data_IF_786768881619
#
_entry.id   IF_786768881619
#
_cell.length_a   1.000
_cell.length_b   1.000
_cell.length_c   1.000
_cell.angle_alpha   90.00
_cell.angle_beta   90.00
_cell.angle_gamma   90.00
#
_symmetry.space_group_name_H-M   'P 1'
#
loop_
_entity.id
_entity.type
_entity.pdbx_description
1 polymer ?
#
# COMPACT_ATOMS: atom_id res chain seq x y z
N UNK A 1 30.41 -2.30 -14.02
CA UNK A 1 29.59 -1.75 -13.48
C UNK A 1 29.60 -2.23 -12.21
N UNK A 2 29.85 -1.72 -10.87
CA UNK A 2 29.53 -2.83 -9.56
C UNK A 2 28.01 -2.42 -8.97
N UNK A 3 27.35 -3.65 -8.02
CA UNK A 3 26.53 -3.61 -7.65
C UNK A 3 25.44 -2.61 -7.20
N UNK A 4 26.29 -1.62 -6.46
CA UNK A 4 26.07 -0.06 -5.90
C UNK A 4 25.32 0.69 -7.49
N UNK A 5 26.35 0.79 -8.26
CA UNK A 5 26.28 1.22 -9.23
C UNK A 5 24.69 0.89 -9.96
N UNK A 6 24.73 -0.35 -10.10
CA UNK A 6 23.63 -1.15 -10.57
C UNK A 6 22.20 -0.29 -10.21
N UNK A 7 22.24 -0.49 -9.13
CA UNK A 7 20.76 -0.19 -7.99
C UNK A 7 20.36 0.85 -8.26
N UNK A 8 21.49 1.90 -8.01
CA UNK A 8 21.45 3.42 -8.17
C UNK A 8 20.84 3.38 -9.57
N UNK A 9 21.52 3.37 -10.47
CA UNK A 9 21.61 4.13 -11.59
C UNK A 9 19.84 3.55 -12.16
N UNK A 10 19.61 2.28 -11.71
CA UNK A 10 18.07 1.88 -12.06
C UNK A 10 17.23 2.96 -11.52
N UNK A 11 17.25 2.67 -9.83
CA UNK A 11 16.76 3.61 -9.74
C UNK A 11 16.42 4.88 -9.70
N UNK A 12 17.61 6.05 -10.40
CA UNK A 12 17.32 7.01 -10.93
C UNK A 12 16.50 7.13 -11.85
N UNK A 13 16.58 6.12 -13.18
CA UNK A 13 15.38 5.63 -14.26
C UNK A 13 14.35 6.14 -13.59
N UNK A 14 14.24 4.98 -12.35
CA UNK A 14 12.32 5.35 -11.90
C UNK A 14 12.32 6.60 -11.47
N UNK A 15 13.34 7.16 -11.34
CA UNK A 15 12.81 9.29 -10.63
C UNK A 15 12.74 9.92 -11.50
N UNK A 16 13.37 10.00 -12.60
CA UNK A 16 13.47 10.23 -13.65
C UNK A 16 11.87 10.93 -14.20
N UNK A 17 11.66 12.16 -14.64
CA UNK A 17 10.00 12.89 -14.62
C UNK A 17 9.09 12.90 -13.56
N UNK A 18 9.73 12.21 -12.82
CA UNK A 18 8.86 12.00 -11.17
C UNK A 18 9.24 12.73 -9.97
N UNK A 19 11.39 12.48 -9.95
CA UNK A 19 11.84 13.80 -8.71
C UNK A 19 13.21 13.84 -9.50
N UNK A 20 13.15 14.78 -10.09
CA UNK A 20 14.46 15.41 -10.79
C UNK A 20 15.60 15.51 -9.38
N UNK A 21 15.04 15.62 -8.02
CA UNK A 21 16.00 15.49 -7.52
C UNK A 21 16.27 14.00 -6.62
N UNK A 22 15.41 12.97 -6.69
CA UNK A 22 15.76 12.00 -6.57
C UNK A 22 17.10 11.33 -7.78
N UNK A 23 16.89 11.27 -8.51
CA UNK A 23 17.12 11.03 -10.28
C UNK A 23 18.68 11.62 -9.87
N UNK A 24 18.91 12.95 -9.50
CA UNK A 24 20.64 13.38 -9.35
C UNK A 24 20.75 12.78 -8.33
N UNK A 25 20.43 12.80 -7.17
CA UNK A 25 20.91 11.81 -6.15
C UNK A 25 21.09 10.77 -5.95
N UNK A 26 20.44 9.78 -6.53
CA UNK A 26 20.73 7.99 -6.76
C UNK A 26 22.11 8.54 -8.11
N UNK A 27 22.34 9.38 -9.08
CA UNK A 27 23.74 9.52 -9.70
C UNK A 27 24.56 9.56 -9.32
N UNK A 28 24.41 10.12 -8.40
CA UNK A 28 25.79 10.66 -7.24
C UNK A 28 26.22 9.92 -6.72
N UNK A 29 25.19 8.99 -6.08
CA UNK A 29 25.29 8.09 -4.67
C UNK A 29 25.90 6.79 -5.66
N UNK A 30 25.42 6.38 -6.80
CA UNK A 30 25.74 5.28 -7.77
C UNK A 30 27.51 5.08 -7.42
N UNK A 31 27.79 5.80 -6.92
CA UNK A 31 29.53 5.82 -7.20
C UNK A 31 30.18 5.87 -5.61
N UNK A 32 29.39 6.59 -4.72
CA UNK A 32 29.94 7.02 -3.67
C UNK A 32 30.42 6.12 -2.45
N UNK A 33 31.21 6.16 -2.21
CA UNK A 33 32.33 4.91 -1.25
C UNK A 33 31.88 4.91 0.20
N UNK A 34 30.67 6.00 0.74
CA UNK A 34 30.27 5.81 1.67
C UNK A 34 28.75 5.37 2.06
N UNK A 35 27.89 5.06 1.04
CA UNK A 35 26.88 4.10 0.92
C UNK A 35 27.30 2.45 1.53
N UNK A 36 27.62 1.76 1.06
CA UNK A 36 28.24 0.77 1.77
C UNK A 36 28.48 0.89 3.62
N UNK A 37 29.07 1.49 4.15
CA UNK A 37 28.99 2.41 5.24
C UNK A 37 27.93 2.29 6.43
N UNK A 38 26.96 2.94 5.68
CA UNK A 38 25.51 3.73 6.22
C UNK A 38 24.35 2.43 5.94
N UNK A 39 24.46 1.55 4.97
CA UNK A 39 23.63 0.95 4.76
C UNK A 39 23.84 -0.48 3.56
N UNK A 40 23.10 -1.68 3.98
CA UNK A 40 23.54 -2.46 3.34
C UNK A 40 22.45 -2.53 1.96
N UNK A 41 23.63 -3.26 1.06
CA UNK A 41 23.32 -3.40 -0.36
C UNK A 41 22.60 -3.98 -0.36
N UNK A 42 21.29 -3.82 -1.19
CA UNK A 42 19.98 -4.53 -1.63
C UNK A 42 19.51 -4.24 -2.85
N UNK A 43 18.56 -4.82 -3.45
CA UNK A 43 17.89 -4.19 -4.52
C UNK A 43 17.12 -2.59 -4.39
N UNK A 44 16.91 -2.38 -3.07
CA UNK A 44 15.97 -1.05 -2.13
C UNK A 44 16.76 -0.43 -1.91
N UNK A 45 18.04 -0.20 -1.61
CA UNK A 45 18.77 0.58 -0.92
C UNK A 45 19.28 2.06 -1.44
N UNK A 46 18.47 2.49 -2.52
CA UNK A 46 18.47 3.69 -3.11
C UNK A 46 17.44 4.63 -2.32
N UNK A 47 16.23 3.80 -2.40
CA UNK A 47 15.26 4.05 -1.51
C UNK A 47 14.82 4.20 0.07
N UNK A 48 15.90 3.51 0.37
CA UNK A 48 16.10 3.67 2.32
C UNK A 48 16.84 4.54 2.50
N UNK A 49 17.93 4.58 1.58
CA UNK A 49 18.83 5.58 2.35
C UNK A 49 18.35 7.30 1.87
N UNK A 50 18.00 7.57 0.33
CA UNK A 50 16.88 8.48 -0.03
C UNK A 50 15.52 8.63 1.40
N UNK A 51 15.42 7.80 2.00
CA UNK A 51 13.70 7.49 2.65
C UNK A 51 14.83 7.97 4.40
N UNK A 52 16.05 7.68 4.50
CA UNK A 52 16.54 8.56 5.56
C UNK A 52 17.19 9.12 5.61
N UNK A 53 17.55 9.70 4.24
CA UNK A 53 18.33 11.53 3.92
C UNK A 53 17.06 12.29 3.81
N UNK A 54 15.59 11.95 3.36
CA UNK A 54 14.64 12.77 3.82
C UNK A 54 14.07 12.48 4.93
N UNK A 55 14.12 11.94 5.85
CA UNK A 55 14.08 12.19 7.61
C UNK A 55 14.56 13.21 7.53
N UNK A 56 16.04 13.09 7.84
CA UNK A 56 16.79 14.19 8.23
C UNK A 56 16.42 15.52 7.77
N UNK A 57 16.20 15.91 6.28
CA UNK A 57 15.47 16.96 5.90
C UNK A 57 14.51 17.26 6.19
N UNK A 58 12.95 16.61 6.49
CA UNK A 58 12.06 17.10 7.34
C UNK A 58 12.29 17.32 8.29
N UNK A 59 13.14 16.47 9.28
CA UNK A 59 13.25 17.10 10.78
C UNK A 59 14.00 18.33 10.49
N UNK A 60 14.64 18.94 9.81
CA UNK A 60 15.67 20.07 10.41
C UNK A 60 16.78 19.94 10.60
N UNK A 61 17.26 18.46 10.24
CA UNK A 61 18.70 18.21 10.86
C UNK A 61 20.01 18.27 9.80
N UNK A 62 18.97 18.26 8.20
CA UNK A 62 20.16 18.49 7.29
C UNK A 62 19.51 18.99 6.11
N UNK A 63 19.98 19.16 4.73
CA UNK A 63 19.67 20.24 3.60
C UNK A 63 19.98 19.55 2.30
N UNK A 64 19.55 19.27 1.08
CA UNK A 64 19.44 18.35 0.18
C UNK A 64 21.04 18.90 -0.35
N UNK A 65 21.05 20.57 0.16
CA UNK A 65 22.05 21.06 -0.57
C UNK A 65 23.59 20.72 0.32
N UNK A 66 23.20 19.74 1.00
CA UNK A 66 24.42 19.38 1.85
C UNK A 66 24.98 18.54 2.31
N UNK A 67 24.27 17.79 1.58
CA UNK A 67 25.08 16.04 1.50
C UNK A 67 25.71 15.71 1.80
N UNK A 68 26.83 16.18 2.27
CA UNK A 68 28.51 15.42 3.24
C UNK A 68 28.17 15.75 4.26
N UNK A 69 27.55 17.01 5.12
CA UNK A 69 27.01 16.84 6.32
C UNK A 69 25.57 15.87 6.88
N UNK A 70 24.37 15.29 5.88
CA UNK A 70 23.74 14.53 5.92
C UNK A 70 24.21 12.95 6.00
N UNK A 71 25.14 12.95 5.66
CA UNK A 71 25.81 11.36 5.53
C UNK A 71 26.46 11.76 6.58
N UNK A 72 27.28 12.50 7.35
CA UNK A 72 27.97 12.33 8.57
C UNK A 72 27.40 12.54 10.20
N UNK A 73 25.46 12.69 9.80
CA UNK A 73 24.76 12.44 11.03
C UNK A 73 24.20 11.37 11.58
N UNK A 74 24.77 11.13 12.94
CA UNK A 74 24.76 9.95 13.42
C UNK A 74 23.44 9.37 13.69
N UNK A 75 22.12 9.51 13.34
CA UNK A 75 20.98 9.15 12.96
C UNK A 75 20.81 8.16 11.73
N UNK A 76 21.28 8.55 10.41
CA UNK A 76 21.24 7.93 9.10
C UNK A 76 21.42 6.74 9.01
N UNK A 77 22.24 6.30 9.26
CA UNK A 77 22.18 4.67 9.63
C UNK A 77 21.21 3.91 10.06
N UNK A 78 20.94 4.46 11.04
CA UNK A 78 19.56 3.86 11.58
C UNK A 78 18.33 4.35 11.00
N UNK A 79 18.21 5.33 10.44
CA UNK A 79 16.80 5.75 9.22
C UNK A 79 16.80 4.97 8.32
N UNK A 80 18.30 4.92 7.35
CA UNK A 80 18.71 4.00 6.39
C UNK A 80 17.98 2.31 6.57
N UNK A 81 18.55 2.06 7.79
CA UNK A 81 17.73 0.60 8.16
C UNK A 81 16.34 0.51 8.30
N UNK A 82 15.86 1.58 8.27
CA UNK A 82 14.08 1.08 7.97
C UNK A 82 13.52 0.86 6.60
N UNK A 83 12.72 -0.45 6.76
CA UNK A 83 12.19 -0.64 5.67
C UNK A 83 11.46 0.56 4.88
N UNK A 84 11.47 0.17 3.31
CA UNK A 84 10.51 1.12 2.58
C UNK A 84 9.42 1.06 2.97
N UNK A 85 8.53 2.46 2.86
CA UNK A 85 7.13 2.74 3.25
C UNK A 85 6.38 3.16 2.04
N UNK A 86 6.21 2.74 1.17
CA UNK A 86 4.70 3.53 -0.11
C UNK A 86 3.72 2.66 0.15
N UNK A 87 2.93 2.96 1.34
CA UNK A 87 1.69 2.77 1.92
C UNK A 87 0.85 4.00 1.14
N UNK A 88 0.63 3.75 -0.48
CA UNK A 88 -0.04 4.51 -1.51
C UNK A 88 -1.80 4.55 -1.03
N UNK A 89 -2.45 5.45 -0.22
CA UNK A 89 -3.71 6.00 0.26
C UNK A 89 -4.57 5.71 -0.96
N UNK A 90 -4.52 6.59 -2.07
CA UNK A 90 -5.25 6.28 -3.87
C UNK A 90 -5.37 5.05 -4.25
N UNK A 91 -4.83 3.92 -3.55
CA UNK A 91 -4.78 2.65 -3.98
C UNK A 91 -6.48 1.91 -3.31
N UNK A 92 -7.01 3.26 -2.76
CA UNK A 92 -8.72 2.34 -1.93
C UNK A 92 -9.60 3.56 -3.48
N UNK A 93 -8.95 4.11 -3.67
CA UNK A 93 -9.66 4.59 -4.98
C UNK A 93 -10.27 3.05 -5.89
N UNK A 94 -8.89 2.51 -6.31
CA UNK A 94 -9.61 1.55 -7.04
C UNK A 94 -10.06 0.25 -6.50
N UNK A 95 -10.03 0.15 -5.29
CA UNK A 95 -10.35 -0.59 -4.38
C UNK A 95 -11.82 -0.96 -4.19
N UNK A 96 -12.42 0.22 -3.97
CA UNK A 96 -14.09 0.99 -3.57
C UNK A 96 -14.48 -0.20 -4.18
N UNK A 97 -14.55 0.04 -5.75
CA UNK A 97 -15.60 -0.73 -6.73
C UNK A 97 -15.68 -2.00 -6.44
N UNK A 98 -14.46 -2.72 -6.11
CA UNK A 98 -14.20 -4.18 -5.45
C UNK A 98 -15.25 -4.54 -4.27
N UNK A 99 -14.85 -3.79 -3.45
CA UNK A 99 -15.19 -4.12 -2.38
C UNK A 99 -16.92 -3.72 -2.41
N UNK A 100 -17.23 -2.96 -3.23
CA UNK A 100 -18.93 -2.91 -4.07
C UNK A 100 -19.18 -4.04 -4.68
N UNK A 101 -18.95 -4.55 -5.25
CA UNK A 101 -18.77 -5.88 -6.20
C UNK A 101 -18.92 -7.14 -5.58
N UNK A 102 -18.07 -7.09 -4.27
CA UNK A 102 -18.32 -8.21 -3.18
C UNK A 102 -19.65 -7.88 -2.34
N UNK A 103 -20.22 -6.66 -1.98
CA UNK A 103 -21.21 -6.43 -1.50
C UNK A 103 -22.63 -6.74 -2.60
N UNK A 104 -22.44 -6.49 -3.79
CA UNK A 104 -22.79 -7.03 -4.43
C UNK A 104 -23.84 -8.34 -5.07
N UNK A 105 -22.60 -9.22 -4.99
CA UNK A 105 -22.85 -10.30 -5.14
C UNK A 105 -23.12 -11.48 -4.00
N UNK A 106 -22.72 -11.25 -2.69
CA UNK A 106 -22.93 -11.92 -1.47
C UNK A 106 -24.17 -11.28 -1.09
N UNK A 107 -24.62 -10.00 -1.23
CA UNK A 107 -26.23 -9.96 -1.08
C UNK A 107 -25.69 -9.72 0.75
N UNK A 108 -24.47 -9.78 1.15
CA UNK A 108 -23.70 -8.86 2.52
C UNK A 108 -23.60 -7.78 2.76
N UNK A 109 -24.31 -7.10 3.96
CA UNK A 109 -24.16 -5.61 3.72
C UNK A 109 -23.08 -5.44 5.09
N UNK A 110 -22.57 -6.31 6.09
CA UNK A 110 -21.53 -5.93 6.55
C UNK A 110 -20.30 -6.79 6.44
N UNK A 111 -19.03 -6.32 6.53
CA UNK A 111 -17.63 -6.93 6.05
C UNK A 111 -16.57 -6.55 7.86
N UNK A 112 -16.27 -7.70 8.28
CA UNK A 112 -14.90 -8.05 8.77
C UNK A 112 -13.67 -7.44 7.56
N UNK A 113 -13.02 -6.56 7.80
CA UNK A 113 -11.90 -6.60 7.19
C UNK A 113 -10.54 -6.88 7.71
N UNK A 114 -10.06 -7.87 6.72
CA UNK A 114 -8.22 -8.12 7.29
C UNK A 114 -6.94 -7.79 6.16
N UNK A 115 -6.29 -6.04 6.31
CA UNK A 115 -5.24 -6.34 5.48
C UNK A 115 -3.71 -7.31 5.37
N UNK A 116 -3.35 -7.61 4.76
CA UNK A 116 -2.34 -8.62 4.49
C UNK A 116 -0.94 -7.18 3.67
N UNK A 117 -0.26 -7.10 4.91
CA UNK A 117 1.05 -6.21 4.28
C UNK A 117 0.47 -4.97 4.74
N UNK A 118 -0.70 -4.44 5.98
CA UNK A 118 -0.89 -3.29 5.97
C UNK A 118 -0.22 -1.73 6.28
N UNK A 119 0.78 -2.16 6.37
CA UNK A 119 1.70 -0.70 7.06
C UNK A 119 1.16 0.32 8.09
N UNK A 120 0.38 1.74 7.57
CA UNK A 120 -0.30 2.12 8.67
C UNK A 120 -1.74 1.81 8.68
N UNK A 121 -2.38 0.80 7.89
CA UNK A 121 -3.43 0.72 7.97
C UNK A 121 -4.51 1.25 7.08
N UNK A 122 -3.81 2.30 6.01
CA UNK A 122 -4.45 4.17 5.36
C UNK A 122 -5.90 2.87 4.56
N UNK A 123 -5.67 1.22 4.00
CA UNK A 123 -6.43 0.83 3.04
C UNK A 123 -7.97 0.41 3.66
N UNK A 124 -7.55 0.19 5.00
CA UNK A 124 -8.87 -0.73 5.89
C UNK A 124 -9.71 0.82 6.16
N UNK A 125 -9.00 1.83 5.44
CA UNK A 125 -10.35 3.14 6.15
C UNK A 125 -10.96 3.28 4.90
N UNK A 126 -11.10 2.22 3.81
CA UNK A 126 -11.76 2.79 2.58
C UNK A 126 -13.01 3.25 2.50
N UNK A 127 -13.69 2.44 3.61
CA UNK A 127 -15.55 2.73 3.92
C UNK A 127 -15.45 4.49 4.16
N UNK A 128 -14.06 5.09 4.62
CA UNK A 128 -14.11 6.71 5.50
C UNK A 128 -13.30 7.20 4.89
N UNK A 129 -13.14 7.38 3.42
CA UNK A 129 -13.05 8.33 2.46
C UNK A 129 -14.29 8.34 1.24
N UNK A 130 -13.89 9.64 1.04
CA UNK A 130 -14.88 10.05 0.11
C UNK A 130 -14.15 10.03 -1.92
N UNK A 131 -14.97 9.54 -2.74
CA UNK A 131 -14.09 9.17 -3.62
C UNK A 131 -15.23 9.81 -5.08
N UNK A 132 -14.85 10.03 -6.07
CA UNK A 132 -15.12 10.39 -7.11
C UNK A 132 -14.79 9.39 -8.37
N UNK A 133 -15.75 9.24 -9.14
CA UNK A 133 -16.15 8.89 -10.36
C UNK A 133 -16.96 9.06 -11.36
N UNK A 134 -16.66 9.16 -12.67
CA UNK A 134 -17.62 9.22 -13.81
C UNK A 134 -18.98 9.08 -13.87
N UNK A 135 -19.39 8.09 -13.10
CA UNK A 135 -20.85 7.63 -12.74
C UNK A 135 -21.45 8.43 -11.44
N UNK A 136 -20.30 9.02 -10.61
CA UNK A 136 -21.07 9.95 -9.57
C UNK A 136 -19.83 10.11 -8.28
N UNK A 137 -20.59 10.40 -7.10
CA UNK A 137 -19.57 10.75 -6.38
C UNK A 137 -19.96 8.95 -4.84
N UNK A 138 -18.91 8.34 -4.38
CA UNK A 138 -19.29 7.56 -3.23
C UNK A 138 -18.15 8.11 -1.51
N UNK A 139 -19.23 7.39 -0.76
CA UNK A 139 -18.57 8.20 0.81
C UNK A 139 -19.39 9.36 1.37
N UNK A 140 -18.68 9.71 2.47
CA UNK A 140 -19.30 10.67 3.56
C UNK A 140 -18.77 12.28 3.17
N UNK A 141 -20.08 12.69 3.15
CA UNK A 141 -19.60 14.34 2.91
C UNK A 141 -18.76 14.96 3.28
N UNK A 142 -18.17 14.77 5.06
CA UNK A 142 -17.29 14.98 5.81
C UNK A 142 -16.35 14.14 5.62
N UNK A 143 -16.16 13.56 4.74
CA UNK A 143 -14.99 13.05 4.68
C UNK A 143 -13.51 13.61 4.88
N UNK A 144 -12.44 13.30 5.65
CA UNK A 144 -11.54 14.23 5.76
C UNK A 144 -10.44 13.98 4.20
N UNK A 145 -10.52 12.99 3.62
CA UNK A 145 -9.93 12.59 2.68
C UNK A 145 -11.28 12.29 1.22
N UNK A 146 -10.99 12.90 0.09
CA UNK A 146 -11.15 12.73 -1.33
C UNK A 146 -10.36 11.79 -2.10
N UNK A 147 -10.40 10.83 -2.77
CA UNK A 147 -10.00 10.34 -4.20
C UNK A 147 -10.52 10.44 -4.94
N UNK A 148 -9.66 10.26 -6.14
CA UNK A 148 -10.12 10.39 -7.40
C UNK A 148 -8.84 9.85 -8.59
N UNK A 149 -9.13 10.25 -9.84
CA UNK A 149 -7.96 9.20 -10.52
C UNK A 149 -9.20 9.30 -11.74
N UNK A 150 -8.54 8.67 -13.49
CA UNK A 150 -8.47 8.43 -14.55
C UNK A 150 -9.26 6.97 -14.62
N UNK A 151 -10.57 7.58 -15.16
CA UNK A 151 -11.15 6.05 -15.44
C UNK A 151 -11.02 5.93 -17.03
N UNK A 152 -10.26 5.14 -17.60
CA UNK A 152 -10.35 4.31 -18.82
C UNK A 152 -11.04 3.43 -19.30
N UNK A 153 -12.18 2.54 -18.47
CA UNK A 153 -13.27 2.02 -18.79
C UNK A 153 -14.11 2.48 -17.29
N UNK A 154 -15.16 3.07 -17.32
CA UNK A 154 -15.93 3.28 -16.28
C UNK A 154 -15.97 2.51 -15.36
N UNK A 155 -16.19 2.88 -13.75
CA UNK A 155 -16.88 1.64 -13.24
C UNK A 155 -18.77 1.72 -13.18
N UNK A 156 -19.42 0.67 -13.01
CA UNK A 156 -20.85 0.61 -13.28
C UNK A 156 -21.65 1.17 -12.45
N UNK A 157 -22.43 2.30 -12.81
CA UNK A 157 -23.22 3.06 -11.94
C UNK A 157 -23.86 2.62 -10.61
N UNK A 158 -24.31 1.49 -10.86
CA UNK A 158 -24.95 0.49 -9.95
C UNK A 158 -24.19 0.25 -8.72
N UNK A 159 -22.62 0.21 -8.37
CA UNK A 159 -22.15 -0.30 -7.31
C UNK A 159 -22.12 1.13 -6.68
N UNK A 160 -21.80 2.14 -7.03
CA UNK A 160 -21.90 3.32 -6.29
C UNK A 160 -23.03 3.76 -5.80
N UNK A 161 -24.39 2.85 -5.69
CA UNK A 161 -25.45 2.48 -5.09
C UNK A 161 -25.43 1.96 -3.50
N UNK A 162 -24.73 1.06 -3.90
CA UNK A 162 -24.10 0.12 -2.47
C UNK A 162 -23.49 0.80 -1.61
N UNK A 163 -23.93 0.33 -0.27
CA UNK A 163 -23.20 1.18 1.40
C UNK A 163 -23.37 -0.05 2.09
N UNK A 164 -22.01 -0.84 2.14
CA UNK A 164 -21.65 -1.90 3.37
C UNK A 164 -21.02 -1.11 3.97
N UNK A 165 -21.16 -1.83 5.05
CA UNK A 165 -20.77 -1.50 6.89
C UNK A 165 -19.86 -1.80 6.64
N UNK A 166 -18.80 -1.62 6.89
CA UNK A 166 -17.77 -2.53 7.53
C UNK A 166 -17.52 -2.43 9.50
N UNK A 167 -17.63 -3.41 9.81
CA UNK A 167 -17.73 -3.42 11.70
C UNK A 167 -16.37 -3.77 12.48
N UNK A 168 -15.48 -4.21 11.54
CA UNK A 168 -14.00 -4.86 11.60
C UNK A 168 -13.05 -4.10 10.88
N UNK A 169 -11.74 -3.50 11.18
CA UNK A 169 -10.72 -3.26 10.27
C UNK A 169 -9.63 -3.96 11.20
N UNK A 170 -8.72 -4.98 10.68
CA UNK A 170 -7.61 -5.44 11.06
C UNK A 170 -6.63 -5.24 9.99
N UNK A 171 -5.44 -5.65 10.03
CA UNK A 171 -4.46 -5.57 9.54
C UNK A 171 -2.52 -6.11 9.82
N UNK A 172 -2.54 -6.84 9.34
CA UNK A 172 -0.73 -7.33 9.58
C UNK A 172 -0.17 -6.98 8.95
N UNK A 173 1.20 -6.56 9.53
CA UNK A 173 2.39 -6.25 8.57
C UNK A 173 3.60 -6.71 9.42
N UNK A 174 4.91 -6.91 9.02
CA UNK A 174 5.71 -7.06 9.53
C UNK A 174 7.06 -6.13 10.36
N UNK A 175 6.06 -5.05 9.72
CA UNK A 175 6.59 -3.26 10.89
C UNK A 175 5.80 -2.66 10.62
N UNK A 176 4.47 -2.60 11.01
CA UNK A 176 3.11 -1.98 11.10
C UNK A 176 3.86 -0.35 11.54
N UNK A 177 3.21 0.75 10.94
CA UNK A 177 3.82 1.82 11.58
C UNK A 177 2.90 2.90 12.05
N UNK A 178 2.78 3.27 12.94
CA UNK A 178 1.79 3.57 13.75
C UNK A 178 1.89 5.33 14.05
N UNK A 179 0.62 5.99 13.15
CA UNK A 179 1.24 6.83 12.81
C UNK A 179 -0.44 7.80 13.78
N UNK A 180 -0.13 7.43 15.06
CA UNK A 180 -0.89 8.19 16.23
C UNK A 180 0.16 8.95 16.33
N UNK A 181 1.09 8.32 16.75
CA UNK A 181 2.49 9.01 17.23
C UNK A 181 2.94 9.70 16.08
N UNK A 182 3.86 10.49 16.53
CA UNK A 182 4.68 11.89 15.55
C UNK A 182 5.47 11.01 14.56
N UNK A 183 6.38 9.98 15.44
CA UNK A 183 7.49 9.20 15.06
C UNK A 183 7.20 8.16 13.54
N UNK A 184 5.81 7.65 13.76
CA UNK A 184 5.11 6.72 12.65
C UNK A 184 4.71 7.76 11.47
N UNK A 185 4.14 8.81 12.21
CA UNK A 185 3.56 9.80 10.97
C UNK A 185 5.04 10.74 10.38
N UNK A 186 6.03 10.95 10.98
CA UNK A 186 7.52 11.34 10.36
C UNK A 186 7.56 10.57 9.28
N UNK A 187 8.02 8.71 9.95
CA UNK A 187 8.33 7.82 9.65
C UNK A 187 7.60 7.42 7.87
N UNK A 188 6.18 7.96 7.54
CA UNK A 188 5.74 7.68 6.91
C UNK A 188 5.79 8.96 5.30
N UNK A 189 6.01 9.83 6.37
CA UNK A 189 6.05 11.34 5.08
C UNK A 189 7.67 10.96 4.43
N UNK A 190 8.42 10.44 5.38
CA UNK A 190 10.12 10.86 4.63
C UNK A 190 10.03 9.72 3.30
N UNK A 191 8.78 8.59 3.31
CA UNK A 191 8.68 7.88 2.27
C UNK A 191 8.18 8.65 0.94
N UNK A 192 7.28 9.53 1.10
CA UNK A 192 7.17 10.43 0.09
C UNK A 192 7.99 11.47 -0.64
N UNK A 193 8.50 11.33 -1.58
CA UNK A 193 9.27 12.44 -2.29
C UNK A 193 9.38 13.72 -2.34
N UNK A 194 10.16 14.57 -2.33
CA UNK A 194 10.15 16.06 -1.83
C UNK A 194 9.20 16.79 -2.91
N UNK A 195 9.30 16.34 -4.16
CA UNK A 195 8.10 17.19 -5.07
C UNK A 195 7.19 16.56 -5.15
N UNK A 196 6.88 15.70 -4.41
CA UNK A 196 5.42 14.79 -4.83
C UNK A 196 4.28 15.60 -3.63
N UNK A 197 4.02 17.05 -3.50
CA UNK A 197 3.36 17.70 -2.72
C UNK A 197 2.03 17.17 -2.79
N UNK A 198 0.95 16.68 -3.76
CA UNK A 198 -0.62 16.42 -3.36
C UNK A 198 -0.70 15.30 -3.38
N UNK A 199 0.65 14.25 -2.87
CA UNK A 199 0.76 13.14 -2.77
C UNK A 199 1.16 13.03 -0.95
N UNK A 200 1.83 14.56 -0.61
CA UNK A 200 1.56 14.64 0.95
C UNK A 200 1.10 15.32 1.49
N UNK A 201 0.00 15.98 0.88
CA UNK A 201 -1.07 16.45 1.37
C UNK A 201 -2.69 15.26 1.36
N UNK A 202 -2.46 14.58 0.37
CA UNK A 202 -3.31 13.23 0.61
C UNK A 202 -2.77 12.42 1.70
N UNK A 203 -1.58 12.22 1.84
CA UNK A 203 -1.10 11.46 3.25
C UNK A 203 -1.55 11.91 4.66
N UNK A 204 -1.51 13.44 4.64
CA UNK A 204 -1.92 14.00 6.24
C UNK A 204 -3.18 14.08 6.53
N UNK A 205 -3.64 13.92 5.03
CA UNK A 205 -5.30 14.21 5.75
C UNK A 205 -5.58 12.35 5.56
N UNK A 206 -5.22 11.21 5.11
CA UNK A 206 -4.67 9.83 5.37
C UNK A 206 -4.55 9.47 6.67
N UNK A 207 -3.84 10.59 7.39
CA UNK A 207 -3.04 10.21 8.38
C UNK A 207 -4.01 11.08 9.73
N UNK A 208 -4.31 11.88 9.72
CA UNK A 208 -6.23 12.24 10.13
C UNK A 208 -7.41 11.27 10.31
N UNK A 209 -7.47 10.67 9.21
CA UNK A 209 -8.85 9.67 8.94
C UNK A 209 -8.18 8.79 10.07
N UNK A 210 -7.02 8.22 9.91
CA UNK A 210 -6.38 6.79 11.14
C UNK A 210 -6.50 7.64 12.36
N UNK A 211 -6.27 8.92 12.58
CA UNK A 211 -6.00 9.41 13.87
C UNK A 211 -7.37 9.64 14.43
N UNK A 212 -8.45 9.61 13.80
CA UNK A 212 -9.84 9.65 14.26
C UNK A 212 -10.67 8.61 14.48
N UNK A 213 -9.89 7.39 13.30
CA UNK A 213 -10.55 6.33 13.30
C UNK A 213 -9.61 4.96 13.30
N UNK A 214 -8.74 4.90 14.24
CA UNK A 214 -7.63 3.57 14.33
C UNK A 214 -8.24 2.35 14.23
N UNK A 215 -7.81 1.30 12.64
CA UNK A 215 -8.00 0.37 12.48
C UNK A 215 -7.17 -0.55 13.20
N UNK A 216 -7.03 -1.96 13.72
CA UNK A 216 -6.28 -3.04 14.85
C UNK A 216 -5.05 -3.28 13.53
N UNK A 217 -4.07 -3.05 14.09
CA UNK A 217 -2.54 -3.12 13.59
C UNK A 217 -1.56 -4.30 14.34
N UNK A 218 -1.56 -5.52 14.04
CA UNK A 218 -0.96 -6.18 14.19
C UNK A 218 0.47 -6.75 13.77
N UNK A 219 1.83 -6.42 14.38
CA UNK A 219 3.04 -7.00 13.99
C UNK A 219 3.23 -8.62 13.91
N UNK A 220 3.45 -8.58 12.79
CA UNK A 220 3.82 -10.41 12.43
C UNK A 220 3.95 -10.89 11.17
N UNK A 221 4.87 -12.00 10.76
CA UNK A 221 4.81 -12.55 9.01
C UNK A 221 3.15 -13.07 9.14
N UNK A 222 2.52 -12.51 7.99
CA UNK A 222 1.17 -12.74 7.54
C UNK A 222 1.17 -14.60 7.17
N UNK A 223 2.25 -15.34 6.97
CA UNK A 223 1.98 -16.54 6.87
C UNK A 223 1.79 -17.61 8.20
N UNK A 224 2.85 -16.74 9.31
CA UNK A 224 2.53 -17.39 10.47
C UNK A 224 0.98 -16.66 11.43
N UNK A 225 0.53 -15.72 11.03
CA UNK A 225 -0.69 -15.26 11.87
C UNK A 225 -2.04 -14.99 10.91
N UNK A 226 -2.16 -15.30 9.76
CA UNK A 226 -3.21 -15.80 8.87
C UNK A 226 -4.13 -16.54 9.56
N UNK A 227 -3.37 -17.92 9.61
CA UNK A 227 -4.54 -19.21 9.64
C UNK A 227 -5.20 -19.06 11.50
N UNK A 228 -4.66 -18.38 12.21
CA UNK A 228 -4.84 -17.88 13.90
C UNK A 228 -6.32 -16.57 13.66
N UNK A 229 -6.00 -15.58 12.98
CA UNK A 229 -6.74 -14.80 12.29
C UNK A 229 -8.17 -15.22 12.20
N UNK A 230 -8.37 -16.30 10.71
CA UNK A 230 -9.11 -16.36 10.18
C UNK A 230 -9.84 -17.73 11.17
N UNK A 231 -9.40 -18.75 11.85
CA UNK A 231 -9.60 -19.77 12.74
C UNK A 231 -10.68 -18.59 13.98
N UNK A 232 -10.23 -17.50 14.34
CA UNK A 232 -11.20 -16.76 15.30
C UNK A 232 -12.16 -15.95 14.75
N UNK A 233 -12.34 -16.26 13.29
CA UNK A 233 -13.46 -15.23 12.80
C UNK A 233 -14.77 -15.67 13.09
N UNK A 234 -15.81 -14.72 13.04
CA UNK A 234 -17.18 -14.85 13.09
C UNK A 234 -18.00 -15.08 11.87
N UNK A 235 -18.08 -16.29 11.39
CA UNK A 235 -18.83 -16.86 10.36
C UNK A 235 -19.90 -16.37 9.66
N UNK A 236 -20.61 -15.62 10.45
CA UNK A 236 -22.23 -15.22 10.48
C UNK A 236 -21.78 -13.53 9.94
N UNK A 237 -20.31 -13.31 9.43
CA UNK A 237 -20.23 -11.68 9.06
C UNK A 237 -19.19 -12.06 7.66
N UNK A 238 -19.50 -11.33 6.68
CA UNK A 238 -17.95 -11.78 5.50
C UNK A 238 -17.08 -11.35 5.71
N UNK A 239 -15.95 -12.12 5.93
CA UNK A 239 -14.74 -11.74 6.21
C UNK A 239 -14.19 -11.33 4.26
N UNK A 240 -13.48 -10.18 4.68
CA UNK A 240 -12.74 -9.40 3.49
C UNK A 240 -11.60 -9.79 3.22
N UNK A 241 -10.63 -10.58 3.05
CA UNK A 241 -9.42 -10.75 2.99
C UNK A 241 -8.48 -9.68 2.21
N UNK A 242 -7.71 -8.95 2.28
CA UNK A 242 -7.14 -7.95 0.82
C UNK A 242 -5.62 -7.67 0.93
N UNK A 243 -5.48 -7.19 -0.13
CA UNK A 243 -3.31 -6.61 0.00
C UNK A 243 -3.41 -5.80 -1.41
N UNK A 244 -2.50 -5.31 -1.06
CA UNK A 244 -2.54 -4.14 -2.30
C UNK A 244 -1.04 -3.87 -3.03
N UNK A 245 -0.09 -4.85 -2.62
CA UNK A 245 1.30 -4.72 -2.66
C UNK A 245 2.64 -6.05 -2.38
N UNK A 246 1.55 -6.67 -1.21
CA UNK A 246 2.35 -7.18 -0.38
C UNK A 246 2.81 -8.40 -1.07
N UNK A 247 2.23 -9.17 -2.09
CA UNK A 247 2.56 -10.28 -3.10
C UNK A 247 3.83 -10.67 -3.62
N UNK A 248 4.49 -9.14 -3.56
CA UNK A 248 5.70 -8.35 -4.75
C UNK A 248 7.22 -9.05 -3.52
N UNK A 249 6.94 -9.10 -2.17
CA UNK A 249 8.01 -9.30 -1.12
C UNK A 249 8.19 -11.12 -0.54
N UNK A 250 6.74 -11.75 -0.80
CA UNK A 250 6.59 -12.96 -0.60
C UNK A 250 6.98 -14.14 -2.20
N UNK A 251 7.59 -14.82 -1.56
CA UNK A 251 8.13 -16.07 -2.36
C UNK A 251 7.11 -16.65 -2.83
N UNK A 252 7.21 -17.51 -3.89
CA UNK A 252 6.65 -18.45 -4.50
C UNK A 252 5.26 -19.49 -3.34
N UNK A 253 6.43 -19.79 -2.73
CA UNK A 253 6.25 -20.94 -1.45
C UNK A 253 5.31 -20.24 -0.24
N UNK A 254 5.99 -19.05 -0.12
CA UNK A 254 5.30 -18.21 1.21
C UNK A 254 3.52 -17.80 0.62
N UNK A 255 3.71 -17.38 -0.69
CA UNK A 255 2.36 -17.08 -1.57
C UNK A 255 1.70 -18.67 -1.77
N UNK A 256 1.43 -19.40 -1.56
CA UNK A 256 1.06 -21.07 -2.04
C UNK A 256 0.40 -21.36 -0.64
N UNK A 257 1.48 -21.22 0.39
CA UNK A 257 0.53 -20.78 1.96
C UNK A 257 -0.45 -20.43 2.14
N UNK A 258 -0.15 -18.79 2.11
CA UNK A 258 -1.52 -18.40 2.21
C UNK A 258 -2.80 -18.65 1.47
N UNK A 259 -2.13 -18.64 0.23
CA UNK A 259 -3.69 -19.43 -0.14
C UNK A 259 -4.31 -20.87 -0.22
N UNK A 260 -3.60 -21.41 0.44
CA UNK A 260 -4.04 -22.73 1.17
C UNK A 260 -4.90 -22.52 2.27
N UNK A 261 -4.13 -21.60 3.20
CA UNK A 261 -5.07 -21.38 4.46
C UNK A 261 -6.30 -20.36 4.07
N UNK A 262 -6.35 -19.70 2.83
CA UNK A 262 -7.10 -19.03 2.77
C UNK A 262 -8.63 -20.23 1.80
N UNK A 263 -8.12 -20.57 1.41
CA UNK A 263 -9.06 -21.60 0.81
C UNK A 263 -9.83 -23.12 1.58
N UNK A 264 -9.08 -23.27 2.74
CA UNK A 264 -9.34 -24.19 3.65
C UNK A 264 -10.49 -23.59 4.43
N UNK A 265 -10.11 -21.93 4.81
CA UNK A 265 -11.11 -21.35 5.25
C UNK A 265 -12.51 -20.72 5.03
N UNK A 266 -11.86 -20.78 3.80
CA UNK A 266 -13.22 -20.47 2.66
C UNK A 266 -14.03 -21.87 2.48
N UNK A 267 -13.39 -22.77 2.87
CA UNK A 267 -14.48 -23.60 2.99
C UNK A 267 -14.99 -24.08 3.59
N UNK A 268 -15.03 -23.56 5.12
CA UNK A 268 -15.81 -23.18 6.62
C UNK A 268 -16.94 -22.36 6.62
N UNK A 269 -17.19 -21.13 5.42
CA UNK A 269 -17.63 -20.31 5.62
C UNK A 269 -17.40 -19.39 4.43
N UNK A 270 -18.25 -18.75 4.73
CA UNK A 270 -18.01 -17.59 3.33
C UNK A 270 -16.94 -16.62 3.71
N UNK A 271 -15.65 -16.34 2.79
CA UNK A 271 -14.63 -15.49 2.93
C UNK A 271 -14.46 -14.60 1.08
N UNK A 272 -14.10 -13.29 1.74
CA UNK A 272 -13.88 -13.25 0.15
C UNK A 272 -11.95 -12.53 0.59
N UNK A 273 -11.27 -12.88 -0.90
CA UNK A 273 -10.24 -12.46 -0.87
C UNK A 273 -9.89 -11.55 -2.11
N UNK A 274 -9.59 -9.88 -2.01
CA UNK A 274 -9.46 -9.15 -2.97
C UNK A 274 -7.78 -9.20 -3.14
N UNK A 275 -7.25 -8.88 -4.33
CA UNK A 275 -5.83 -8.45 -4.34
C UNK A 275 -5.40 -8.24 -5.55
N UNK A 276 -4.07 -7.66 -5.61
CA UNK A 276 -3.24 -7.26 -6.71
C UNK A 276 -2.12 -8.04 -7.10
N UNK A 277 -2.43 -8.48 -8.45
CA UNK A 277 -0.79 -9.30 -8.75
C UNK A 277 -0.68 -8.85 -10.19
N UNK A 278 0.38 -9.13 -11.14
CA UNK A 278 0.09 -8.97 -12.68
C UNK A 278 -1.02 -9.64 -13.37
N UNK A 279 -1.86 -8.98 -14.14
CA UNK A 279 -2.86 -9.62 -15.04
C UNK A 279 -2.35 -10.70 -15.38
N UNK A 280 -1.40 -10.93 -16.14
CA UNK A 280 -0.63 -12.01 -17.06
C UNK A 280 1.06 -12.06 -16.77
N UNK A 281 1.64 -13.07 -16.71
CA UNK A 281 3.54 -13.27 -16.69
C UNK A 281 4.40 -12.24 -17.02
N UNK A 282 3.96 -11.34 -18.53
CA UNK A 282 4.73 -10.72 -19.14
C UNK A 282 4.26 -8.98 -18.86
N UNK A 283 2.75 -9.21 -18.31
CA UNK A 283 2.36 -7.52 -17.89
C UNK A 283 3.34 -7.01 -16.81
N UNK A 284 3.90 -5.89 -17.25
CA UNK A 284 4.82 -4.92 -15.62
C UNK A 284 4.60 -3.68 -15.53
N UNK A 285 3.39 -3.51 -16.34
CA UNK A 285 3.20 -1.79 -16.67
C UNK A 285 2.21 -1.62 -15.15
N UNK A 286 0.90 -2.58 -15.00
CA UNK A 286 0.00 -2.29 -14.31
C UNK A 286 -0.44 -3.49 -13.38
N UNK A 287 -1.21 -3.07 -12.40
CA UNK A 287 -2.06 -4.64 -11.49
C UNK A 287 -3.42 -4.99 -12.22
N UNK A 288 -3.47 -6.19 -12.27
CA UNK A 288 -4.72 -6.70 -11.90
C UNK A 288 -5.87 -7.23 -10.74
N UNK A 289 -6.92 -6.26 -10.24
CA UNK A 289 -7.68 -6.74 -9.59
C UNK A 289 -8.36 -7.87 -9.48
N UNK A 290 -7.92 -8.75 -8.88
CA UNK A 290 -8.43 -10.20 -8.27
C UNK A 290 -9.48 -10.28 -7.18
N UNK A 291 -10.60 -10.89 -7.55
CA UNK A 291 -11.76 -11.30 -6.60
C UNK A 291 -11.47 -12.97 -6.74
N UNK A 292 -11.48 -13.02 -5.15
CA UNK A 292 -11.92 -15.18 -4.97
C UNK A 292 -13.19 -14.68 -4.09
N UNK A 293 -14.29 -15.19 -4.34
CA UNK A 293 -15.57 -15.61 -3.45
C UNK A 293 -15.55 -16.97 -3.26
N UNK A 294 -15.48 -17.24 -1.94
CA UNK A 294 -16.06 -18.69 -1.37
C UNK A 294 -17.33 -18.47 -0.46
N UNK A 295 -18.35 -19.70 -0.74
CA UNK A 295 -17.85 -20.55 -1.97
C UNK A 295 -18.21 -20.31 -3.60
N UNK A 296 -17.59 -20.49 -4.36
CA UNK A 296 -17.60 -20.11 -5.83
C UNK A 296 -17.01 -20.37 -6.91
N UNK A 297 -16.35 -19.93 -7.69
CA UNK A 297 -15.99 -21.24 -9.13
C UNK A 297 -14.55 -20.45 -9.31
N UNK A 298 -13.84 -19.68 -8.19
CA UNK A 298 -12.26 -19.34 -8.25
C UNK A 298 -12.09 -18.01 -8.78
N UNK A 299 -11.11 -17.87 -9.02
CA UNK A 299 -11.08 -16.36 -8.87
C UNK A 299 -11.14 -15.63 -10.32
N UNK A 300 -11.65 -14.52 -10.13
CA UNK A 300 -12.21 -13.55 -11.99
C UNK A 300 -11.08 -12.29 -11.08
N UNK A 301 -10.88 -11.76 -12.47
CA UNK A 301 -10.14 -10.41 -12.78
C UNK A 301 -11.24 -8.94 -12.92
N UNK A 302 -11.68 -8.44 -12.35
CA UNK A 302 -12.42 -7.18 -12.27
C UNK A 302 -12.03 -6.02 -13.28
N UNK A 303 -10.80 -5.87 -12.81
CA UNK A 303 -9.90 -4.53 -13.77
C UNK A 303 -8.64 -4.87 -13.68
N UNK A 304 -8.22 -3.37 -14.26
CA UNK A 304 -6.73 -3.13 -14.57
C UNK A 304 -6.37 -1.69 -13.67
N UNK A 305 -5.28 -1.54 -13.20
CA UNK A 305 -5.22 -0.33 -12.49
C UNK A 305 -3.71 -0.02 -12.37
N UNK A 306 -3.19 1.20 -12.36
CA UNK A 306 -2.02 1.51 -11.94
C UNK A 306 -1.54 1.33 -10.79
N UNK A 307 -0.21 1.33 -10.42
CA UNK A 307 0.35 1.03 -8.71
C UNK A 307 0.15 1.84 -7.74
N UNK A 308 -0.30 3.13 -8.23
CA UNK A 308 -0.09 4.22 -7.62
C UNK A 308 -1.58 4.51 -7.39
N UNK A 309 -2.38 4.03 -8.22
CA UNK A 309 -3.91 4.21 -8.05
C UNK A 309 -4.07 5.81 -9.61
N UNK A 310 -3.34 6.03 -10.02
CA UNK A 310 -3.71 7.23 -11.04
C UNK A 310 -4.74 7.41 -12.19
N UNK A 311 -5.28 5.62 -12.33
CA UNK A 311 -6.06 5.29 -13.57
C UNK A 311 -6.67 3.58 -13.00
N UNK A 312 -7.49 3.66 -12.97
CA UNK A 312 -8.48 2.53 -13.37
C UNK A 312 -9.68 2.26 -15.22
N UNK A 313 -8.86 0.56 -15.21
CA UNK A 313 -10.12 0.40 -16.33
C UNK A 313 -10.85 -0.86 -15.69
N UNK A 314 -11.67 -0.85 -15.37
CA UNK A 314 -12.98 -1.94 -14.99
C UNK A 314 -13.33 -2.50 -16.13
N UNK A 315 -13.27 -3.95 -16.05
CA UNK A 315 -13.72 -5.12 -17.00
C UNK A 315 -14.96 -5.60 -17.70
#
# INVERSE_FOLDING_TARGET
MTEQERVFRRQAGHCEGRSPLYADLCRRLAEDPRVPGVVELTWDTPLRLLGGLHALVLGGQASWDELDAAFEHEDLPRLAARPVQTNEVRRSWFLLPCFLEIARRTVESTFDLLELGASAGFNLLWDRYRYRYRAGDWGRADALLELDGEERRPVPAGLLSLRPVVRRRAGVDLDPVDVKTDEGAFRIRSFVWPEQNERMQRLERAIGAVRAEPPELRRGDIVEVLPDLLADRDTDVLTVVFQTAVLGYLGDEKWERVRAVLADEGSRGCLAFLWTDRPAPDVHAHWGLWLELWPGDGPELLAHADFHGAWLEWL
#
